data_IF_315680839475
#
_entry.id   IF_315680839475
#
_cell.length_a   1.000
_cell.length_b   1.000
_cell.length_c   1.000
_cell.angle_alpha   90.00
_cell.angle_beta   90.00
_cell.angle_gamma   90.00
#
_symmetry.space_group_name_H-M   'P 1'
#
loop_
_entity.id
_entity.type
_entity.pdbx_description
1 polymer ?
#
# COMPACT_ATOMS: atom_id res chain seq x y z
N UNK A 1 -26.61 -14.54 -16.39
CA UNK A 1 -25.43 -14.42 -15.86
C UNK A 1 -25.58 -14.96 -14.22
N UNK A 2 -26.81 -15.03 -13.55
CA UNK A 2 -27.36 -15.91 -12.48
C UNK A 2 -28.12 -17.08 -12.53
N UNK A 3 -27.95 -17.64 -13.78
CA UNK A 3 -29.14 -18.87 -13.98
C UNK A 3 -27.86 -20.33 -13.37
N UNK A 4 -26.91 -20.14 -13.65
CA UNK A 4 -25.95 -21.56 -13.38
C UNK A 4 -26.34 -21.83 -11.62
N UNK A 5 -26.29 -21.21 -10.79
CA UNK A 5 -26.31 -21.47 -9.59
C UNK A 5 -27.62 -21.69 -9.04
N UNK A 6 -28.65 -21.07 -9.41
CA UNK A 6 -29.94 -20.98 -9.12
C UNK A 6 -30.27 -22.55 -9.63
N UNK A 7 -29.72 -22.90 -10.86
CA UNK A 7 -30.13 -24.21 -11.81
C UNK A 7 -29.31 -25.12 -10.89
N UNK A 8 -28.17 -25.24 -10.17
CA UNK A 8 -27.69 -25.93 -9.24
C UNK A 8 -28.85 -25.89 -8.10
N UNK A 9 -28.73 -25.35 -7.52
CA UNK A 9 -29.47 -24.90 -6.22
C UNK A 9 -31.04 -26.36 -6.86
N UNK A 10 -31.71 -25.91 -7.62
CA UNK A 10 -32.97 -26.39 -7.96
C UNK A 10 -33.34 -27.55 -8.56
N UNK A 11 -31.37 -28.42 -8.98
CA UNK A 11 -31.53 -29.32 -9.33
C UNK A 11 -30.99 -30.22 -8.18
N UNK A 12 -30.15 -29.76 -7.17
CA UNK A 12 -30.31 -30.46 -5.70
C UNK A 12 -31.14 -30.28 -4.89
N UNK A 13 -31.96 -29.55 -5.36
CA UNK A 13 -33.25 -29.65 -4.22
C UNK A 13 -34.23 -30.66 -5.13
N UNK A 14 -34.83 -30.40 -6.30
CA UNK A 14 -35.56 -31.72 -6.50
C UNK A 14 -34.80 -33.19 -6.34
N UNK A 15 -33.63 -33.38 -7.05
CA UNK A 15 -32.93 -34.70 -6.64
C UNK A 15 -33.03 -34.94 -4.95
N UNK A 16 -32.78 -34.52 -4.12
CA UNK A 16 -32.70 -34.42 -3.02
C UNK A 16 -34.15 -35.02 -2.13
N UNK A 17 -35.08 -34.27 -2.99
CA UNK A 17 -36.61 -34.39 -2.32
C UNK A 17 -37.44 -35.60 -3.24
N UNK A 18 -37.02 -35.92 -4.11
CA UNK A 18 -36.97 -37.11 -4.99
C UNK A 18 -36.45 -38.38 -3.68
N UNK A 19 -35.45 -38.05 -3.65
CA UNK A 19 -34.45 -39.28 -2.80
C UNK A 19 -35.19 -39.23 -1.27
N UNK A 20 -35.49 -38.33 0.03
CA UNK A 20 -36.24 -38.46 0.30
C UNK A 20 -38.06 -39.36 0.61
N UNK A 21 -38.70 -39.15 -0.57
CA UNK A 21 -39.82 -40.01 -1.22
C UNK A 21 -39.30 -40.66 -1.01
N UNK A 22 -38.16 -42.14 -2.13
CA UNK A 22 -38.09 -42.50 -2.56
C UNK A 22 -38.00 -43.34 -1.14
N UNK A 23 -36.77 -42.98 -0.11
CA UNK A 23 -36.37 -43.46 0.91
C UNK A 23 -37.55 -44.00 1.82
N UNK A 24 -38.69 -42.99 1.98
CA UNK A 24 -40.33 -43.42 2.72
C UNK A 24 -40.91 -44.24 2.00
N UNK A 25 -40.74 -44.52 0.63
CA UNK A 25 -41.20 -45.65 0.10
C UNK A 25 -40.66 -47.00 0.11
N UNK A 26 -39.46 -47.12 0.26
CA UNK A 26 -38.15 -48.16 -0.18
C UNK A 26 -37.98 -48.80 1.56
N UNK A 27 -38.07 -47.80 2.39
CA UNK A 27 -38.13 -48.45 3.61
C UNK A 27 -36.34 -48.38 3.92
N UNK A 28 -35.52 -47.81 2.96
CA UNK A 28 -33.91 -47.58 2.87
C UNK A 28 -33.51 -46.45 3.96
N UNK A 29 -33.80 -46.06 5.01
CA UNK A 29 -33.81 -44.74 5.56
C UNK A 29 -32.53 -44.78 5.33
N UNK A 30 -31.12 -45.12 6.17
CA UNK A 30 -29.89 -45.07 5.97
C UNK A 30 -29.45 -44.68 4.74
N UNK A 31 -29.14 -45.48 3.94
CA UNK A 31 -29.15 -45.23 2.18
C UNK A 31 -29.61 -43.74 1.91
N UNK A 32 -31.17 -43.12 1.92
CA UNK A 32 -31.35 -42.26 1.46
C UNK A 32 -31.10 -40.95 2.16
N UNK A 33 -30.35 -41.30 3.71
CA UNK A 33 -29.55 -40.36 4.43
C UNK A 33 -28.54 -40.13 3.40
N UNK A 34 -27.26 -40.87 3.52
CA UNK A 34 -26.31 -41.00 3.28
C UNK A 34 -25.74 -40.05 1.89
N UNK A 35 -27.34 -40.54 1.06
CA UNK A 35 -27.12 -39.78 -0.31
C UNK A 35 -27.93 -38.64 -0.18
N UNK A 36 -28.79 -37.60 0.49
CA UNK A 36 -29.15 -36.72 0.77
C UNK A 36 -28.16 -35.65 1.64
N UNK A 37 -26.86 -36.32 2.35
CA UNK A 37 -26.06 -35.33 2.59
C UNK A 37 -24.88 -35.43 1.75
N UNK A 38 -24.80 -36.43 1.06
CA UNK A 38 -23.95 -36.39 -0.49
C UNK A 38 -24.47 -35.05 -1.15
N UNK A 39 -25.24 -35.29 -1.16
CA UNK A 39 -25.90 -34.04 -2.58
C UNK A 39 -25.75 -32.68 -1.56
N UNK A 40 -26.09 -32.28 -0.24
CA UNK A 40 -25.53 -31.30 0.00
C UNK A 40 -24.09 -31.39 0.26
N UNK A 41 -23.00 -31.99 0.23
CA UNK A 41 -21.71 -31.77 0.30
C UNK A 41 -21.35 -31.40 -1.03
N UNK A 42 -22.11 -31.85 -2.07
CA UNK A 42 -21.70 -31.98 -3.33
C UNK A 42 -22.65 -30.48 -4.21
N UNK A 43 -23.55 -29.87 -3.97
CA UNK A 43 -23.69 -29.26 -3.78
C UNK A 43 -23.08 -27.70 -3.22
N UNK A 44 -22.73 -27.86 -2.14
CA UNK A 44 -21.52 -26.68 -1.19
C UNK A 44 -20.57 -26.72 -2.16
N UNK A 45 -19.30 -27.46 -2.48
CA UNK A 45 -18.53 -27.95 -3.33
C UNK A 45 -18.77 -27.22 -4.45
N UNK A 46 -19.58 -27.29 -5.44
CA UNK A 46 -19.80 -27.08 -6.66
C UNK A 46 -20.23 -25.41 -6.72
N UNK A 47 -21.01 -25.14 -5.84
CA UNK A 47 -21.46 -24.04 -5.73
C UNK A 47 -20.27 -23.04 -5.45
N UNK A 48 -19.70 -23.31 -4.22
CA UNK A 48 -18.63 -22.66 -3.70
C UNK A 48 -17.54 -22.62 -4.71
N UNK A 49 -16.76 -23.53 -5.89
CA UNK A 49 -15.94 -23.77 -7.08
C UNK A 49 -16.64 -22.45 -8.01
N UNK A 50 -17.81 -22.61 -8.14
CA UNK A 50 -18.58 -22.04 -9.41
C UNK A 50 -18.45 -20.23 -8.81
N UNK A 51 -18.60 -20.00 -7.34
CA UNK A 51 -18.68 -18.28 -7.05
C UNK A 51 -17.49 -18.27 -6.66
N UNK A 52 -16.44 -18.83 -6.68
CA UNK A 52 -14.51 -18.37 -6.71
C UNK A 52 -14.57 -18.59 -8.35
N UNK A 53 -14.42 -18.45 -9.49
CA UNK A 53 -14.08 -18.27 -10.72
C UNK A 53 -15.01 -17.50 -11.41
N UNK A 54 -16.38 -17.41 -11.30
CA UNK A 54 -17.34 -15.69 -11.27
C UNK A 54 -17.83 -15.03 -10.69
N UNK A 55 -18.22 -15.64 -9.54
CA UNK A 55 -18.17 -14.53 -8.19
C UNK A 55 -19.40 -13.79 -8.62
N UNK A 56 -20.50 -14.60 -8.48
CA UNK A 56 -21.78 -14.04 -9.42
C UNK A 56 -22.76 -13.35 -8.56
N UNK A 57 -22.69 -14.36 -6.87
CA UNK A 57 -23.01 -13.94 -5.80
C UNK A 57 -22.15 -13.40 -4.93
N UNK A 58 -22.83 -13.07 -3.64
CA UNK A 58 -22.43 -12.44 -2.24
C UNK A 58 -21.80 -13.93 -1.58
N UNK A 59 -20.90 -14.09 -0.82
CA UNK A 59 -20.61 -15.00 0.03
C UNK A 59 -21.90 -15.53 1.11
N UNK A 60 -22.26 -14.06 1.54
CA UNK A 60 -23.45 -14.02 2.49
C UNK A 60 -24.95 -14.94 1.42
N UNK A 61 -24.95 -14.73 0.65
CA UNK A 61 -26.31 -14.98 -0.71
C UNK A 61 -25.65 -16.92 -0.51
N UNK A 62 -24.78 -17.26 -0.71
CA UNK A 62 -23.84 -18.53 -0.96
C UNK A 62 -24.34 -19.57 0.70
N UNK A 63 -23.90 -18.22 1.47
CA UNK A 63 -24.22 -19.42 2.93
C UNK A 63 -25.42 -19.67 2.89
N UNK A 64 -26.54 -18.45 2.56
CA UNK A 64 -28.02 -18.33 2.97
C UNK A 64 -28.38 -19.73 2.25
N UNK A 65 -27.95 -19.33 0.79
CA UNK A 65 -28.32 -20.75 -0.03
C UNK A 65 -28.06 -22.25 0.65
N UNK A 66 -27.02 -22.46 0.94
CA UNK A 66 -27.00 -24.12 1.81
C UNK A 66 -28.01 -24.13 2.76
N UNK A 67 -27.92 -22.93 3.84
CA UNK A 67 -28.83 -23.09 4.76
C UNK A 67 -30.42 -23.29 4.29
N UNK A 68 -30.63 -22.75 3.57
CA UNK A 68 -32.56 -22.83 2.74
C UNK A 68 -32.16 -24.45 2.13
N UNK A 69 -31.06 -25.16 1.63
CA UNK A 69 -30.99 -26.55 0.88
C UNK A 69 -31.72 -27.64 2.23
N UNK A 70 -31.04 -27.50 3.15
CA UNK A 70 -31.02 -28.21 4.39
C UNK A 70 -32.00 -27.86 4.87
N UNK A 71 -32.60 -26.82 5.16
CA UNK A 71 -33.96 -26.25 5.89
C UNK A 71 -35.35 -26.71 5.12
N UNK A 72 -34.99 -27.16 3.70
CA UNK A 72 -36.03 -27.88 2.60
C UNK A 72 -36.13 -29.06 2.61
N UNK A 73 -35.08 -29.64 3.07
CA UNK A 73 -35.05 -31.37 3.15
C UNK A 73 -35.98 -31.71 4.47
N UNK A 74 -36.05 -30.66 5.32
CA UNK A 74 -36.44 -30.88 6.62
C UNK A 74 -37.81 -30.81 6.69
N UNK A 75 -38.26 -29.65 6.07
CA UNK A 75 -39.54 -29.56 5.63
C UNK A 75 -40.02 -30.44 4.65
N UNK A 76 -39.85 -31.15 3.86
CA UNK A 76 -40.20 -31.97 2.78
C UNK A 76 -39.90 -33.57 3.72
N UNK A 77 -39.08 -34.00 4.48
CA UNK A 77 -39.17 -35.36 5.26
C UNK A 77 -40.13 -35.09 6.38
N UNK A 78 -40.46 -33.96 6.66
CA UNK A 78 -41.32 -34.06 7.64
C UNK A 78 -42.57 -33.68 7.19
N UNK A 79 -43.01 -33.56 5.92
CA UNK A 79 -44.29 -33.76 5.69
C UNK A 79 -44.46 -34.79 5.02
N UNK A 80 -43.30 -35.90 4.55
CA UNK A 80 -43.38 -37.08 4.27
C UNK A 80 -43.93 -38.03 4.94
N UNK A 81 -43.40 -37.77 6.35
CA UNK A 81 -43.44 -38.25 7.30
C UNK A 81 -44.90 -38.49 7.79
N UNK A 82 -45.32 -37.11 8.18
CA UNK A 82 -46.64 -36.65 8.30
C UNK A 82 -48.14 -37.59 7.57
N UNK A 83 -47.75 -37.36 5.92
CA UNK A 83 -48.70 -38.07 5.36
C UNK A 83 -48.94 -39.75 5.43
N UNK A 84 -47.29 -39.85 6.02
CA UNK A 84 -47.42 -41.90 5.91
C UNK A 84 -48.50 -42.24 7.25
N UNK A 85 -48.46 -41.07 8.09
CA UNK A 85 -48.91 -41.57 9.49
C UNK A 85 -50.27 -41.44 9.40
N UNK A 86 -50.63 -40.32 8.33
CA UNK A 86 -52.22 -39.94 7.65
C UNK A 86 -52.45 -41.27 7.22
N UNK A 87 -51.81 -42.42 6.86
CA UNK A 87 -52.28 -43.29 5.64
C UNK A 87 -52.60 -44.72 6.17
N UNK A 88 -52.53 -44.89 7.68
CA UNK A 88 -52.09 -45.83 8.58
C UNK A 88 -51.00 -46.88 8.25
N UNK A 89 -49.88 -46.00 7.50
CA UNK A 89 -48.99 -47.46 6.60
C UNK A 89 -47.10 -47.54 7.15
N UNK A 90 -47.14 -47.07 8.69
CA UNK A 90 -46.10 -46.66 9.15
C UNK A 90 -45.83 -46.57 10.73
N UNK A 91 -44.95 -47.67 11.16
CA UNK A 91 -44.23 -47.57 12.23
C UNK A 91 -43.66 -46.44 12.70
N UNK A 92 -43.96 -46.30 14.37
CA UNK A 92 -43.43 -44.91 14.96
C UNK A 92 -42.00 -44.96 14.92
N UNK A 93 -41.00 -45.79 14.71
CA UNK A 93 -39.68 -45.93 14.34
C UNK A 93 -39.16 -45.58 13.42
N UNK A 94 -40.13 -45.66 12.30
CA UNK A 94 -39.45 -45.13 10.97
C UNK A 94 -39.78 -43.60 11.28
N UNK A 95 -40.46 -43.34 11.50
CA UNK A 95 -40.82 -41.54 11.58
C UNK A 95 -39.96 -41.23 12.68
N UNK A 96 -39.67 -41.52 13.65
CA UNK A 96 -37.99 -41.24 14.18
C UNK A 96 -37.14 -41.21 13.31
N UNK A 97 -36.76 -42.09 13.03
CA UNK A 97 -35.50 -42.29 12.13
C UNK A 97 -35.50 -41.02 10.65
N UNK A 98 -36.56 -40.91 10.16
CA UNK A 98 -37.17 -40.15 9.48
C UNK A 98 -36.77 -38.38 9.86
N UNK A 99 -37.07 -38.40 11.09
CA UNK A 99 -37.39 -37.13 12.03
C UNK A 99 -35.72 -36.50 11.81
N UNK A 100 -35.14 -37.83 12.67
CA UNK A 100 -33.75 -37.95 12.97
C UNK A 100 -32.75 -37.10 11.89
N UNK A 101 -32.91 -38.36 10.63
CA UNK A 101 -31.83 -37.68 9.47
C UNK A 101 -32.59 -36.09 8.77
N UNK A 102 -33.21 -35.90 9.06
CA UNK A 102 -33.86 -34.63 8.82
C UNK A 102 -32.80 -33.22 9.47
N UNK A 103 -33.31 -33.50 10.66
CA UNK A 103 -32.20 -32.64 11.96
C UNK A 103 -30.80 -32.74 11.31
N UNK A 104 -30.18 -33.58 10.92
CA UNK A 104 -28.90 -33.94 10.76
C UNK A 104 -28.36 -32.89 9.45
N UNK A 105 -29.61 -32.73 8.35
CA UNK A 105 -28.98 -32.23 7.11
C UNK A 105 -29.42 -30.77 7.47
N UNK A 106 -30.21 -30.29 8.02
CA UNK A 106 -30.32 -28.86 8.98
C UNK A 106 -29.10 -28.55 9.64
N UNK A 107 -28.30 -29.63 10.76
CA UNK A 107 -27.42 -28.89 11.17
C UNK A 107 -26.04 -28.76 10.03
N UNK A 108 -26.11 -29.56 9.51
CA UNK A 108 -24.89 -29.62 8.04
C UNK A 108 -25.25 -28.40 7.26
N UNK A 109 -26.42 -28.07 6.83
CA UNK A 109 -26.63 -27.04 6.14
C UNK A 109 -26.05 -25.50 7.12
N UNK A 110 -26.39 -25.20 8.37
CA UNK A 110 -26.28 -24.67 9.70
C UNK A 110 -24.43 -24.63 9.59
N UNK A 111 -23.70 -25.66 9.20
CA UNK A 111 -22.22 -25.62 10.10
C UNK A 111 -21.78 -24.80 8.21
N UNK A 112 -22.22 -25.40 7.11
CA UNK A 112 -21.86 -24.90 5.80
C UNK A 112 -22.14 -22.95 5.95
N UNK A 113 -23.25 -22.60 6.81
CA UNK A 113 -23.42 -21.14 6.72
C UNK A 113 -22.73 -20.46 7.41
N UNK A 114 -22.20 -21.01 8.34
CA UNK A 114 -21.59 -20.75 9.67
C UNK A 114 -19.85 -20.42 8.63
N UNK A 115 -19.80 -21.75 8.36
CA UNK A 115 -18.40 -21.48 7.77
C UNK A 115 -18.27 -20.29 6.50
N UNK A 116 -19.49 -20.45 5.90
CA UNK A 116 -18.90 -19.29 4.91
C UNK A 116 -19.32 -17.74 5.12
N UNK A 117 -20.20 -17.72 5.92
CA UNK A 117 -20.61 -16.28 6.29
C UNK A 117 -19.50 -15.69 7.32
N UNK A 118 -18.71 -16.61 8.57
CA UNK A 118 -18.07 -16.07 9.31
C UNK A 118 -17.03 -16.40 8.94
N UNK A 119 -16.26 -17.51 8.51
CA UNK A 119 -14.89 -17.68 7.53
C UNK A 119 -14.51 -16.94 6.45
N UNK A 120 -15.18 -16.93 5.95
CA UNK A 120 -14.61 -16.18 4.51
C UNK A 120 -15.10 -14.83 4.48
N UNK A 121 -14.09 -14.25 4.03
CA UNK A 121 -14.04 -12.86 3.91
C UNK A 121 -15.18 -12.01 3.36
N UNK A 122 -16.37 -11.32 3.75
CA UNK A 122 -17.24 -10.66 3.04
C UNK A 122 -16.40 -9.60 2.49
N UNK A 123 -15.97 -9.59 1.02
CA UNK A 123 -15.76 -8.50 0.37
C UNK A 123 -16.48 -6.98 0.38
N UNK A 124 -17.56 -7.30 1.16
CA UNK A 124 -18.16 -5.81 0.95
C UNK A 124 -17.81 -5.44 2.53
N UNK A 125 -17.78 -5.74 3.79
CA UNK A 125 -17.42 -5.08 4.87
C UNK A 125 -15.74 -4.69 4.86
N UNK A 126 -15.55 -5.94 4.22
CA UNK A 126 -13.78 -5.03 4.37
C UNK A 126 -13.60 -3.91 3.18
N UNK A 127 -14.98 -3.78 2.19
CA UNK A 127 -14.07 -2.84 1.20
C UNK A 127 -14.96 -1.31 2.26
N UNK A 128 -16.30 -1.55 3.40
CA UNK A 128 -16.22 -0.37 4.13
C UNK A 128 -15.46 0.09 5.03
N UNK A 129 -14.71 -0.92 5.77
CA UNK A 129 -13.10 -0.81 6.48
C UNK A 129 -12.22 -0.15 5.73
N UNK A 130 -11.60 -0.80 3.97
CA UNK A 130 -10.98 -0.48 3.77
C UNK A 130 -10.90 1.26 2.97
N UNK A 131 -12.48 1.49 2.92
CA UNK A 131 -13.05 2.76 2.23
C UNK A 131 -12.77 3.79 3.83
N UNK A 132 -13.10 3.31 4.64
CA UNK A 132 -12.78 4.62 5.57
C UNK A 132 -11.04 4.41 5.89
N UNK A 133 -10.56 3.34 6.12
CA UNK A 133 -8.90 3.57 5.99
C UNK A 133 -8.22 4.52 5.41
N UNK A 134 -8.88 4.20 4.28
CA UNK A 134 -8.38 4.62 2.49
C UNK A 134 -9.12 6.67 2.52
N UNK A 135 -9.88 6.49 3.00
CA UNK A 135 -10.24 8.09 3.28
C UNK A 135 -9.56 9.07 4.41
N UNK A 136 -9.05 8.02 4.96
CA UNK A 136 -8.32 8.47 6.36
C UNK A 136 -7.28 8.99 6.38
N UNK A 137 -6.52 7.59 5.41
CA UNK A 137 -5.29 7.70 4.93
C UNK A 137 -5.03 9.07 3.61
N UNK A 138 -6.01 9.49 3.01
CA UNK A 138 -5.84 9.91 2.08
C UNK A 138 -6.07 11.62 2.94
N UNK A 139 -7.08 11.80 3.71
CA UNK A 139 -6.83 12.94 4.71
C UNK A 139 -5.39 13.34 5.10
N UNK A 140 -4.91 12.45 6.15
CA UNK A 140 -3.62 12.53 6.22
C UNK A 140 -2.74 12.85 5.32
N UNK A 141 -2.34 12.17 4.16
CA UNK A 141 -1.62 12.44 3.33
C UNK A 141 -1.50 14.13 2.89
N UNK A 142 -3.50 14.30 2.67
CA UNK A 142 -3.24 15.83 2.24
C UNK A 142 -2.95 16.76 2.83
N UNK A 143 -2.66 16.64 4.45
CA UNK A 143 -2.12 16.95 5.56
C UNK A 143 -0.75 17.37 5.20
N UNK A 144 0.04 16.15 5.32
CA UNK A 144 1.19 16.22 4.95
C UNK A 144 1.85 16.91 3.62
N UNK A 145 1.16 16.91 2.82
CA UNK A 145 1.50 17.70 1.31
C UNK A 145 1.21 18.99 1.47
N UNK A 146 0.63 19.48 2.33
CA UNK A 146 -0.09 20.62 2.54
C UNK A 146 1.02 21.19 3.82
N UNK A 147 1.59 20.53 4.16
CA UNK A 147 2.46 21.01 5.33
C UNK A 147 4.06 21.20 4.34
N UNK A 148 4.17 19.84 3.95
CA UNK A 148 5.71 20.02 2.67
C UNK A 148 5.39 21.25 2.00
N UNK A 149 4.50 21.36 1.21
CA UNK A 149 4.16 22.56 0.68
C UNK A 149 4.55 23.94 1.19
N UNK A 150 4.49 23.92 2.43
CA UNK A 150 4.50 25.22 3.22
C UNK A 150 6.02 25.14 3.42
N UNK A 151 6.50 24.48 3.90
CA UNK A 151 7.59 24.21 4.52
C UNK A 151 8.93 24.48 3.41
N UNK A 152 8.28 23.83 1.69
CA UNK A 152 9.09 24.40 0.59
C UNK A 152 8.91 25.85 0.35
N UNK A 153 7.92 26.01 0.69
CA UNK A 153 7.38 28.10 0.48
C UNK A 153 8.50 28.66 1.12
N UNK A 154 8.88 28.70 2.59
CA UNK A 154 9.11 29.15 3.30
C UNK A 154 10.73 29.04 3.06
N UNK A 155 11.20 27.73 2.86
CA UNK A 155 12.78 27.23 2.51
C UNK A 155 12.93 28.10 1.37
N UNK A 156 12.27 27.81 0.46
CA UNK A 156 12.29 28.92 -0.98
C UNK A 156 12.56 30.59 -1.03
N UNK A 157 11.64 31.02 0.10
CA UNK A 157 11.88 32.36 0.82
C UNK A 157 12.89 32.93 0.87
N UNK A 158 13.20 31.84 2.49
CA UNK A 158 14.84 31.71 2.67
C UNK A 158 15.69 31.93 2.08
N UNK A 159 16.20 30.99 0.70
CA UNK A 159 17.13 30.89 -0.04
C UNK A 159 17.14 32.20 -0.81
N UNK A 160 16.21 32.27 -1.35
CA UNK A 160 15.78 34.20 -2.24
C UNK A 160 16.32 35.27 -0.95
N UNK A 161 16.28 35.65 -0.16
CA UNK A 161 16.55 36.21 1.25
C UNK A 161 17.99 36.30 1.46
N UNK A 162 18.41 34.68 1.77
CA UNK A 162 19.95 34.85 2.03
C UNK A 162 20.52 35.13 0.36
N UNK A 163 20.27 34.51 -0.57
CA UNK A 163 21.10 34.96 -1.94
C UNK A 163 21.28 35.98 -2.15
N UNK A 164 20.20 37.05 -2.22
CA UNK A 164 20.63 38.25 -1.98
C UNK A 164 21.87 38.71 -0.97
N UNK A 165 21.59 38.55 0.40
CA UNK A 165 22.17 38.91 1.52
C UNK A 165 23.58 37.91 0.86
N UNK A 166 24.25 36.84 0.11
CA UNK A 166 25.08 36.68 0.00
C UNK A 166 25.99 36.71 -1.83
N UNK A 167 25.12 37.58 -2.43
CA UNK A 167 25.52 37.99 -3.74
C UNK A 167 26.03 39.81 -2.79
N UNK A 168 25.11 40.41 -2.22
CA UNK A 168 25.82 41.83 -1.87
C UNK A 168 27.36 41.45 -0.74
N UNK A 169 27.24 40.65 0.08
CA UNK A 169 28.05 40.26 0.78
C UNK A 169 29.15 40.20 0.39
N UNK A 170 29.10 39.37 -1.10
CA UNK A 170 30.40 38.50 -2.19
C UNK A 170 31.02 40.07 -2.88
N UNK A 171 29.76 40.76 -2.83
CA UNK A 171 30.22 41.86 -3.95
C UNK A 171 31.19 43.15 -3.55
N UNK A 172 30.32 43.53 -1.54
CA UNK A 172 31.43 44.19 -0.93
C UNK A 172 32.70 43.44 -0.59
N UNK A 173 32.83 42.23 -0.74
CA UNK A 173 33.72 41.54 -0.30
C UNK A 173 35.27 41.37 -1.55
N UNK A 174 34.90 41.51 -2.28
CA UNK A 174 35.22 41.55 -3.64
C UNK A 174 35.64 43.26 -4.18
N UNK A 175 34.88 44.21 -3.44
CA UNK A 175 35.48 45.29 -3.69
C UNK A 175 36.06 45.92 -2.46
N UNK A 176 36.48 45.49 -1.36
CA UNK A 176 37.23 45.53 -0.48
C UNK A 176 38.61 44.76 -1.07
N UNK A 177 38.58 43.78 -1.14
CA UNK A 177 39.73 42.95 -1.69
C UNK A 177 40.60 43.91 -3.31
N UNK A 178 39.81 44.17 -4.29
CA UNK A 178 40.25 45.44 -5.07
C UNK A 178 41.10 46.28 -4.46
N UNK A 179 40.23 47.29 -3.70
CA UNK A 179 40.91 48.50 -3.20
C UNK A 179 41.93 48.28 -2.04
N UNK A 180 42.02 46.71 -1.18
CA UNK A 180 43.32 46.37 -0.75
C UNK A 180 44.73 46.32 -1.66
N UNK A 181 44.35 45.43 -2.80
CA UNK A 181 45.37 45.29 -3.66
C UNK A 181 45.55 46.33 -4.57
N UNK A 182 44.89 47.28 -4.63
CA UNK A 182 45.47 48.80 -5.83
C UNK A 182 46.26 49.62 -4.60
N UNK A 183 45.86 49.42 -3.08
CA UNK A 183 46.65 50.05 -2.43
C UNK A 183 48.12 49.53 -2.21
N UNK A 184 47.64 47.94 -1.83
CA UNK A 184 48.97 47.44 -1.55
C UNK A 184 50.43 47.40 -2.77
N UNK A 185 49.54 47.31 -3.92
CA UNK A 185 50.47 47.49 -5.22
C UNK A 185 51.21 49.07 -5.73
N UNK A 186 50.04 49.63 -5.18
CA UNK A 186 50.87 51.42 -5.20
C UNK A 186 51.58 51.24 -3.81
N UNK A 187 51.80 50.83 -3.08
CA UNK A 187 52.76 50.85 -1.89
C UNK A 187 53.95 50.03 -2.33
N UNK A 188 54.29 48.81 -3.18
CA UNK A 188 54.85 48.53 -3.42
C UNK A 188 55.61 48.75 -4.44
N UNK A 189 54.91 50.09 -5.58
CA UNK A 189 55.45 50.38 -6.40
C UNK A 189 56.64 51.88 -6.30
N UNK A 190 55.94 52.31 -5.14
CA UNK A 190 56.32 53.64 -4.66
C UNK A 190 57.70 53.20 -3.91
N UNK A 191 57.52 51.92 -2.90
CA UNK A 191 58.45 51.29 -2.23
C UNK A 191 60.10 50.96 -3.59
N UNK A 192 59.52 50.32 -4.67
CA UNK A 192 60.34 50.07 -6.14
C UNK A 192 61.17 50.93 -6.17
N UNK A 193 60.16 51.84 -6.74
CA UNK A 193 61.03 53.57 -6.91
C UNK A 193 62.09 54.60 -6.21
N UNK A 194 61.73 54.25 -4.55
CA UNK A 194 62.74 54.44 -4.07
C UNK A 194 63.88 53.65 -3.86
N UNK A 195 63.30 52.26 -4.00
CA UNK A 195 64.75 51.25 -3.94
C UNK A 195 65.53 51.92 -5.20
N UNK A 196 65.13 51.83 -6.37
CA UNK A 196 65.94 52.37 -7.69
C UNK A 196 66.54 53.69 -7.89
N UNK A 197 66.01 54.72 -6.55
CA UNK A 197 66.34 55.67 -6.94
C UNK A 197 67.89 56.04 -5.78
N UNK A 198 67.68 54.90 -4.67
CA UNK A 198 69.00 54.30 -3.77
C UNK A 198 69.97 54.02 -4.61
N UNK A 199 69.27 52.85 -5.12
CA UNK A 199 70.64 51.64 -6.03
C UNK A 199 70.88 53.53 -6.91
N UNK A 200 70.07 53.92 -7.59
CA UNK A 200 71.14 55.15 -8.71
C UNK A 200 72.18 56.50 -7.77
N UNK A 201 71.61 56.60 -6.66
CA UNK A 201 72.21 57.53 -5.83
C UNK A 201 73.87 56.56 -5.06
N UNK A 202 73.54 55.35 -4.69
CA UNK A 202 74.72 54.89 -4.21
C UNK A 202 75.51 54.58 -5.50
N UNK A 203 74.84 54.02 -6.78
CA UNK A 203 76.16 53.99 -7.94
C UNK A 203 76.94 55.09 -8.23
N UNK A 204 75.58 56.52 -8.35
CA UNK A 204 76.51 57.49 -8.78
C UNK A 204 77.88 58.08 -8.02
N UNK A 205 77.25 58.03 -6.15
CA UNK A 205 78.22 58.33 -5.38
C UNK A 205 79.49 57.10 -5.63
N UNK A 206 79.51 55.72 -5.85
CA UNK A 206 80.44 54.42 -5.72
C UNK A 206 81.33 55.57 -7.12
N UNK A 207 80.39 55.77 -8.25
CA UNK A 207 81.41 56.17 -9.54
C UNK A 207 82.30 57.65 -9.14
N UNK A 208 81.53 58.92 -8.55
CA UNK A 208 82.70 59.81 -8.29
C UNK A 208 83.47 59.33 -7.13
N UNK A 209 83.07 58.43 -6.45
CA UNK A 209 84.30 57.81 -5.45
C UNK A 209 85.53 57.40 -6.45
N UNK A 210 85.32 56.45 -7.61
CA UNK A 210 86.27 55.75 -8.24
C UNK A 210 86.90 56.79 -9.21
N UNK A 211 86.47 57.48 -9.92
CA UNK A 211 86.82 58.97 -10.84
C UNK A 211 87.82 59.50 -9.85
N UNK A 212 87.65 59.85 -8.48
CA UNK A 212 88.68 60.42 -7.51
C UNK A 212 89.35 59.83 -7.60
N UNK A 213 89.33 59.04 -7.07
CA UNK A 213 90.43 57.68 -6.81
C UNK A 213 91.78 57.55 -8.45
N UNK A 214 91.09 57.01 -9.23
CA UNK A 214 91.89 56.91 -10.72
C UNK A 214 92.33 58.35 -11.42
N UNK A 215 91.77 59.72 -10.55
CA UNK A 215 92.53 60.91 -10.61
C UNK A 215 93.45 61.19 -9.57
N UNK A 216 93.67 60.46 -8.38
CA UNK A 216 94.59 60.53 -7.65
C UNK A 216 95.82 59.78 -8.15
N UNK A 217 95.54 58.53 -8.51
CA UNK A 217 96.97 57.32 -8.84
C UNK A 217 97.18 58.58 -10.18
N UNK A 218 96.79 58.66 -11.06
CA UNK A 218 97.48 59.30 -12.10
C UNK A 218 98.22 60.68 -12.16
N UNK A 219 97.88 61.02 -10.75
CA UNK A 219 99.17 62.33 -10.27
C UNK A 219 100.09 61.67 -9.79
N UNK A 220 100.06 60.50 -8.72
CA UNK A 220 101.35 59.94 -8.40
C UNK A 220 102.15 59.36 -9.61
N UNK A 221 101.41 58.80 -10.23
CA UNK A 221 102.00 58.13 -11.52
C UNK A 221 103.22 59.33 -12.26
N UNK A 222 103.02 60.91 -11.92
CA UNK A 222 104.02 61.82 -12.20
C UNK A 222 104.63 62.39 -12.03
N UNK A 223 105.12 61.52 -10.85
CA UNK A 223 106.18 62.16 -9.89
C UNK A 223 107.81 61.30 -10.15
#
# INVERSE_FOLDING_TARGET
MFSEIKNVFIVAFILGACLSLYGAYSGLYLITVSLSILIMVVYFFTTLYLNTIKKQISVEQLANSNYYLGFMFTLVSILVSLTSVISNSYNIDNIVSNFGVSIVTTIIGLLARIYLANFIPNEEVNNEILNESVSHKIRIMNDILLDNMQKNKAFSQMIDERMEVLVVSTERSLGKFTKLLDKDFKASIDTFNDSIKSITKSMETSNKKQSALISEELKEDKK
#
